data_IF_530768797520
#
_entry.id   IF_530768797520
#
_cell.length_a   1.000
_cell.length_b   1.000
_cell.length_c   1.000
_cell.angle_alpha   90.00
_cell.angle_beta   90.00
_cell.angle_gamma   90.00
#
_symmetry.space_group_name_H-M   'P 1'
#
loop_
_entity.id
_entity.type
_entity.pdbx_description
1 polymer ?
#
# COMPACT_ATOMS: atom_id res chain seq x y z
N UNK A 1 5.74 -10.92 0.34
CA UNK A 1 4.89 -10.33 1.69
C UNK A 1 3.09 -10.66 1.98
N UNK A 2 2.33 -10.83 2.64
CA UNK A 2 1.38 -11.50 2.55
C UNK A 2 0.40 -10.08 2.98
N UNK A 3 -0.68 -9.88 2.68
CA UNK A 3 -1.50 -8.34 2.97
C UNK A 3 -1.54 -8.71 4.45
N UNK A 4 -1.28 -9.27 5.35
CA UNK A 4 -1.70 -8.51 6.41
C UNK A 4 -0.23 -8.06 7.16
N UNK A 5 0.82 -8.54 7.00
CA UNK A 5 2.32 -7.75 7.68
C UNK A 5 2.39 -6.69 6.41
N UNK A 6 1.53 -6.63 5.66
CA UNK A 6 1.86 -5.15 4.33
C UNK A 6 0.42 -3.68 5.24
N UNK A 7 -0.51 -4.55 5.63
CA UNK A 7 -1.56 -3.88 6.76
C UNK A 7 -0.50 -3.04 7.49
N UNK A 8 0.54 -3.99 8.46
CA UNK A 8 1.29 -3.80 9.76
C UNK A 8 1.80 -2.33 9.23
N UNK A 9 2.98 -2.67 8.19
CA UNK A 9 3.77 -1.84 7.45
C UNK A 9 3.15 -0.43 7.53
N UNK A 10 2.01 -0.38 6.70
CA UNK A 10 1.19 0.67 6.45
C UNK A 10 0.65 1.41 7.21
N UNK A 11 0.41 0.51 8.30
CA UNK A 11 -0.80 1.10 9.75
C UNK A 11 0.66 1.95 10.26
N UNK A 12 1.58 1.71 10.19
CA UNK A 12 3.04 1.80 11.15
C UNK A 12 3.61 3.15 10.52
N UNK A 13 3.97 2.87 9.29
CA UNK A 13 4.18 4.61 8.56
C UNK A 13 3.45 5.46 8.49
N UNK A 14 2.21 5.22 7.96
CA UNK A 14 1.06 6.33 8.50
C UNK A 14 1.04 7.14 9.71
N UNK A 15 0.99 6.19 10.51
CA UNK A 15 0.86 6.69 12.24
C UNK A 15 2.09 8.05 12.49
N UNK A 16 3.09 7.35 11.74
CA UNK A 16 4.21 8.20 12.02
C UNK A 16 4.37 8.99 10.89
N UNK A 17 3.35 9.34 10.01
CA UNK A 17 3.54 10.16 8.49
C UNK A 17 3.22 11.79 9.16
N UNK A 18 3.99 13.00 8.85
CA UNK A 18 3.30 14.29 9.19
C UNK A 18 2.34 14.64 8.41
N UNK A 19 1.05 15.17 8.96
CA UNK A 19 -0.08 15.60 8.35
C UNK A 19 -1.04 14.07 8.26
N UNK A 20 -0.69 12.86 8.23
CA UNK A 20 -1.99 12.07 8.96
C UNK A 20 -2.55 12.60 10.32
N UNK A 21 -3.62 12.04 10.46
CA UNK A 21 -4.40 12.71 11.63
C UNK A 21 -4.96 11.10 12.52
N UNK A 22 -5.47 10.55 11.80
CA UNK A 22 -5.81 9.03 11.80
C UNK A 22 -5.70 7.53 11.01
N UNK A 23 -5.16 6.64 11.59
CA UNK A 23 -5.33 5.22 10.89
C UNK A 23 -6.12 4.49 11.37
N UNK A 24 -6.73 3.40 10.95
CA UNK A 24 -7.95 2.71 11.66
C UNK A 24 -7.64 1.36 10.28
N UNK A 25 -8.00 0.66 10.89
CA UNK A 25 -7.99 -1.02 9.60
C UNK A 25 -9.74 -0.12 9.57
N UNK A 26 -9.91 -0.66 7.53
CA UNK A 26 -11.39 -0.89 7.50
C UNK A 26 -12.38 -1.45 8.62
N UNK A 27 -12.20 -2.75 9.49
CA UNK A 27 -13.02 -3.51 9.98
C UNK A 27 -13.34 -2.48 11.41
N UNK A 28 -12.59 -1.22 11.71
CA UNK A 28 -12.38 -0.73 13.20
C UNK A 28 -13.80 1.22 12.39
N UNK A 29 -13.93 1.17 11.33
CA UNK A 29 -14.77 1.96 10.41
C UNK A 29 -15.73 1.70 10.38
N UNK A 30 -15.94 0.09 10.15
CA UNK A 30 -17.48 -0.41 9.85
C UNK A 30 -17.44 -1.11 8.55
N UNK A 31 -16.41 -1.16 7.88
CA UNK A 31 -16.16 -1.82 6.80
C UNK A 31 -15.50 -3.30 6.74
N UNK A 32 -16.54 -4.19 7.04
CA UNK A 32 -16.55 -5.57 6.77
C UNK A 32 -16.82 -6.34 5.68
N UNK A 33 -16.69 -5.46 4.34
CA UNK A 33 -16.48 -6.70 3.18
C UNK A 33 -15.23 -6.65 2.75
N UNK A 34 -13.97 -5.85 2.93
CA UNK A 34 -12.90 -5.73 2.68
C UNK A 34 -11.93 -6.25 4.32
N UNK A 35 -11.66 -7.09 4.07
CA UNK A 35 -10.94 -7.63 5.46
C UNK A 35 -9.88 -7.34 5.76
N UNK A 36 -8.72 -6.85 4.94
CA UNK A 36 -7.56 -5.98 4.58
C UNK A 36 -7.55 -4.55 4.10
N UNK A 37 -7.40 -3.56 4.74
CA UNK A 37 -6.93 -2.67 4.32
C UNK A 37 -6.91 -1.51 5.61
N UNK A 38 -7.07 -0.17 5.24
CA UNK A 38 -6.69 0.86 5.94
C UNK A 38 -7.93 2.33 5.38
N UNK A 39 -8.35 2.41 6.41
CA UNK A 39 -9.13 4.29 6.44
C UNK A 39 -7.90 5.33 6.96
N UNK A 40 -7.62 6.24 5.90
CA UNK A 40 -6.25 6.66 6.26
C UNK A 40 -7.21 8.32 6.32
N UNK A 41 -6.51 9.25 7.22
CA UNK A 41 -7.29 10.02 7.65
C UNK A 41 -5.87 11.57 7.38
N UNK A 42 -6.14 12.64 6.52
CA UNK A 42 -5.51 13.63 6.79
C UNK A 42 -5.66 15.09 6.87
N UNK A 43 -5.41 16.07 6.76
CA UNK A 43 -6.19 17.66 6.71
C UNK A 43 -6.93 17.53 5.51
N UNK A 44 -6.94 17.11 4.13
CA UNK A 44 -7.81 16.73 3.25
C UNK A 44 -8.72 16.12 3.06
N UNK A 45 -8.80 14.91 3.99
CA UNK A 45 -10.01 14.02 4.18
C UNK A 45 -9.87 12.53 4.47
N UNK A 46 -10.93 12.09 4.80
CA UNK A 46 -10.30 10.24 4.82
C UNK A 46 -10.67 9.28 3.47
N UNK A 47 -9.72 8.63 3.51
CA UNK A 47 -9.52 7.72 2.29
C UNK A 47 -9.37 6.18 3.12
N UNK A 48 -10.00 5.03 2.03
CA UNK A 48 -9.79 4.12 2.62
C UNK A 48 -9.67 3.24 1.72
N UNK A 49 -8.43 2.34 1.71
CA UNK A 49 -7.81 1.35 0.81
C UNK A 49 -8.16 -0.26 1.47
N UNK A 50 -8.53 -0.78 0.21
CA UNK A 50 -8.31 -2.16 -0.23
C UNK A 50 -7.20 -2.85 -0.24
N UNK A 51 -6.43 -3.39 0.79
CA UNK A 51 -5.00 -4.77 0.07
C UNK A 51 -5.82 -6.23 -0.32
N UNK A 52 -5.22 -6.22 -1.80
CA UNK A 52 -5.31 -7.77 -1.98
C UNK A 52 -3.87 -8.19 -2.46
N UNK A 53 -3.44 -9.69 -1.94
CA UNK A 53 -2.29 -9.82 -2.28
C UNK A 53 -2.20 -10.60 -3.45
N UNK A 54 -0.93 -10.74 -4.14
CA UNK A 54 -0.64 -11.55 -5.28
C UNK A 54 0.73 -12.30 -4.29
N UNK A 55 0.55 -14.02 -4.74
CA UNK A 55 1.77 -14.78 -4.24
C UNK A 55 3.07 -14.79 -5.58
N UNK A 56 4.16 -15.12 -5.27
CA UNK A 56 5.02 -15.06 -6.46
C UNK A 56 4.30 -16.47 -7.63
N UNK A 57 5.09 -16.08 -8.65
CA UNK A 57 4.46 -16.76 -9.63
C UNK A 57 5.17 -18.35 -8.92
N UNK A 58 3.91 -19.32 -9.05
CA UNK A 58 4.28 -20.57 -9.19
C UNK A 58 3.96 -21.35 -7.29
N UNK A 59 3.42 -20.16 -6.85
CA UNK A 59 3.68 -20.02 -5.53
C UNK A 59 2.43 -20.85 -5.02
N UNK A 60 2.13 -21.83 -3.87
CA UNK A 60 1.00 -22.22 -3.70
C UNK A 60 0.65 -21.28 -2.27
N UNK A 61 -0.66 -21.23 -1.98
CA UNK A 61 -1.44 -20.83 -0.53
C UNK A 61 -0.50 -21.62 0.41
N UNK A 62 -0.63 -23.05 0.40
CA UNK A 62 -0.10 -23.69 1.48
C UNK A 62 1.24 -24.19 0.95
N UNK A 63 2.18 -24.16 2.51
CA UNK A 63 3.41 -23.84 2.31
C UNK A 63 3.95 -23.04 2.02
N UNK A 64 3.30 -21.64 1.63
CA UNK A 64 4.33 -20.85 1.36
C UNK A 64 4.48 -19.64 2.68
N UNK A 65 5.69 -20.02 3.29
CA UNK A 65 6.15 -19.04 4.75
C UNK A 65 6.43 -17.82 3.99
N UNK A 66 5.99 -16.59 4.46
CA UNK A 66 6.19 -15.51 4.34
C UNK A 66 7.54 -14.72 4.87
N UNK A 67 7.99 -15.45 4.61
CA UNK A 67 9.72 -15.06 4.70
C UNK A 67 10.39 -13.60 4.10
N UNK A 68 11.14 -12.32 4.60
CA UNK A 68 11.45 -10.90 4.22
C UNK A 68 11.72 -11.46 2.88
N UNK A 69 12.21 -10.74 1.78
CA UNK A 69 13.40 -10.90 1.03
C UNK A 69 13.80 -9.46 0.46
N UNK A 70 15.07 -9.04 1.01
CA UNK A 70 15.34 -7.35 0.98
C UNK A 70 16.21 -7.75 -0.58
N UNK A 71 16.04 -6.42 -1.19
CA UNK A 71 17.12 -6.20 -1.99
C UNK A 71 17.24 -4.56 -1.90
N UNK A 72 17.59 -3.57 -3.18
CA UNK A 72 17.95 -2.44 -3.37
C UNK A 72 16.55 -1.89 -3.16
N UNK A 73 15.85 -1.04 -2.13
CA UNK A 73 14.64 -0.46 -1.73
C UNK A 73 14.23 0.44 -3.47
N UNK A 74 12.86 0.12 -3.69
CA UNK A 74 12.01 1.10 -4.98
C UNK A 74 13.30 2.47 -4.55
N UNK A 75 12.82 3.37 -5.56
CA UNK A 75 13.49 4.69 -5.84
C UNK A 75 12.84 5.92 -4.77
N UNK A 76 13.81 6.11 -3.79
CA UNK A 76 13.09 7.04 -3.05
C UNK A 76 12.26 8.54 -3.64
N UNK A 77 10.69 8.77 -3.48
CA UNK A 77 10.59 9.67 -3.99
C UNK A 77 10.46 10.91 -2.93
N UNK A 78 9.56 11.76 -3.24
CA UNK A 78 9.30 13.12 -2.11
C UNK A 78 8.48 12.19 -0.94
N UNK A 79 8.52 13.20 0.48
CA UNK A 79 8.11 12.73 1.65
C UNK A 79 5.97 12.79 0.81
N UNK A 80 5.60 12.57 1.44
CA UNK A 80 3.93 12.39 1.38
C UNK A 80 3.79 13.75 1.98
N UNK A 81 2.94 14.66 1.11
CA UNK A 81 1.97 15.76 1.37
C UNK A 81 1.13 15.63 1.31
N UNK A 82 0.41 16.51 2.63
CA UNK A 82 -1.02 16.39 2.98
C UNK A 82 -1.98 16.75 1.78
N UNK A 83 -1.24 17.74 0.70
CA UNK A 83 -2.15 17.69 -0.08
C UNK A 83 -2.21 17.06 -2.09
N UNK A 84 -1.52 15.74 -1.53
CA UNK A 84 -1.17 14.97 -2.55
C UNK A 84 -2.67 14.67 -3.13
N UNK A 85 -3.04 14.12 -4.29
CA UNK A 85 -3.82 13.17 -4.28
C UNK A 85 -3.65 11.47 -3.68
N UNK A 86 -4.51 11.17 -2.98
CA UNK A 86 -4.28 9.94 -2.37
C UNK A 86 -4.00 8.64 -2.92
N UNK A 87 -3.96 8.89 -3.77
CA UNK A 87 -3.06 7.56 -4.92
C UNK A 87 -1.32 8.04 -4.96
N UNK A 88 -1.16 9.32 -5.00
CA UNK A 88 0.19 10.05 -4.40
C UNK A 88 0.50 9.48 -3.78
N UNK A 89 -0.14 10.24 -2.74
CA UNK A 89 0.02 10.29 -0.82
C UNK A 89 0.62 8.94 -0.87
N UNK A 90 -0.36 7.98 -0.98
CA UNK A 90 -0.13 6.23 -0.57
C UNK A 90 1.36 5.93 -1.47
N UNK A 91 1.50 6.41 -2.62
CA UNK A 91 2.68 5.99 -3.34
C UNK A 91 3.88 6.27 -2.80
N UNK A 92 3.99 7.60 -2.44
CA UNK A 92 4.75 8.42 -1.40
C UNK A 92 5.41 7.67 -0.32
N UNK A 93 3.90 7.73 0.60
CA UNK A 93 4.31 7.03 1.69
C UNK A 93 5.12 5.69 1.98
N UNK A 94 4.90 4.94 0.89
CA UNK A 94 5.82 3.37 0.67
C UNK A 94 6.92 3.72 0.26
N UNK A 95 7.29 4.75 -0.94
CA UNK A 95 8.58 4.51 -1.76
C UNK A 95 9.71 5.61 -0.34
N UNK A 96 8.89 6.33 0.02
CA UNK A 96 9.45 7.31 1.45
C UNK A 96 10.10 6.37 2.55
N UNK A 97 9.50 5.00 3.03
CA UNK A 97 9.78 4.62 3.68
C UNK A 97 11.33 3.84 3.48
N UNK A 98 11.49 3.76 2.05
CA UNK A 98 12.80 2.90 1.86
C UNK A 98 12.81 1.68 2.05
N UNK A 99 11.72 0.84 2.28
CA UNK A 99 11.51 -0.44 2.89
C UNK A 99 12.93 -1.55 1.67
N UNK A 100 13.57 -2.13 2.68
CA UNK A 100 14.63 -3.22 1.40
C UNK A 100 13.55 -4.06 1.23
N UNK A 101 12.41 -4.56 1.62
CA UNK A 101 11.26 -5.67 0.97
C UNK A 101 11.13 -4.71 -0.60
N UNK A 102 10.82 -3.88 -0.28
CA UNK A 102 9.93 -3.21 -1.56
C UNK A 102 11.00 -2.95 -2.88
N UNK A 103 10.25 -3.92 -3.71
CA UNK A 103 11.16 -3.73 -5.23
C UNK A 103 10.83 -2.19 -5.96
N UNK A 104 9.82 -2.09 -6.18
CA UNK A 104 8.45 -1.57 -6.65
C UNK A 104 7.43 -0.33 -6.00
N UNK A 105 7.28 0.68 -6.79
CA UNK A 105 5.57 1.22 -6.48
C UNK A 105 5.10 1.83 -7.98
N UNK A 106 3.42 1.59 -7.87
CA UNK A 106 3.31 2.27 -9.11
C UNK A 106 2.00 2.10 -9.39
N UNK A 107 1.24 3.53 -9.37
CA UNK A 107 0.16 4.66 -9.40
C UNK A 107 -0.30 3.92 -10.88
N UNK A 108 -2.10 2.93 -10.51
CA UNK A 108 -2.48 3.08 -11.72
C UNK A 108 -3.21 4.58 -12.51
N UNK A 109 -3.56 5.11 -11.75
CA UNK A 109 -3.51 6.41 -12.95
C UNK A 109 -2.67 6.97 -13.56
N UNK A 110 -1.26 6.63 -13.18
CA UNK A 110 0.19 7.02 -14.37
C UNK A 110 0.17 6.00 -15.33
N UNK A 111 0.06 4.93 -15.06
CA UNK A 111 -0.23 4.04 -16.71
C UNK A 111 -1.08 3.81 -18.07
N UNK A 112 -0.19 3.63 -19.16
CA UNK A 112 -0.82 3.73 -20.65
C UNK A 112 -2.19 3.09 -20.43
N UNK A 113 -3.06 3.70 -20.73
CA UNK A 113 -4.51 3.34 -20.75
C UNK A 113 -5.36 3.48 -19.19
N UNK A 114 -4.97 4.09 -18.62
CA UNK A 114 -5.61 4.24 -17.70
C UNK A 114 -7.19 4.71 -17.01
N UNK A 115 -7.66 4.19 -16.84
CA UNK A 115 -8.95 4.31 -16.75
C UNK A 115 -9.46 5.25 -15.28
N UNK A 116 -10.50 6.44 -15.69
CA UNK A 116 -10.78 7.73 -14.97
C UNK A 116 -11.60 6.53 -13.91
N UNK A 117 -11.17 7.12 -12.43
CA UNK A 117 -12.24 6.75 -11.36
C UNK A 117 -11.10 5.12 -10.76
N UNK A 118 -10.51 4.60 -11.50
CA UNK A 118 -9.31 3.39 -11.15
C UNK A 118 -7.94 4.11 -10.73
N UNK A 119 -8.36 4.13 -8.97
CA UNK A 119 -7.23 4.82 -8.45
C UNK A 119 -6.81 3.55 -7.35
N UNK A 120 -5.51 3.29 -7.61
CA UNK A 120 -4.51 2.56 -6.78
C UNK A 120 -2.78 2.26 -7.51
N UNK A 121 -2.90 1.63 -6.01
CA UNK A 121 -1.36 1.71 -5.71
C UNK A 121 -1.15 0.13 -6.01
N UNK A 122 0.11 -0.38 -6.96
CA UNK A 122 1.16 -1.73 -7.19
C UNK A 122 1.72 -1.71 -6.37
N UNK A 123 2.11 -2.56 -5.69
CA UNK A 123 3.53 -3.08 -4.53
C UNK A 123 4.18 -4.19 -4.96
N UNK A 124 5.29 -4.12 -6.13
CA UNK A 124 6.05 -5.26 -5.86
C UNK A 124 7.04 -5.21 -4.96
N UNK A 125 7.20 -6.40 -3.93
CA UNK A 125 8.53 -7.20 -3.38
C UNK A 125 9.40 -7.68 -4.38
N UNK A 126 9.98 -7.67 -3.46
CA UNK A 126 11.87 -8.78 -3.66
C UNK A 126 11.22 -10.36 -4.14
N UNK A 127 10.90 -10.98 -3.29
CA UNK A 127 10.29 -12.08 -3.14
C UNK A 127 9.23 -12.64 -4.18
N UNK A 128 9.00 -11.61 -4.92
CA UNK A 128 8.14 -11.43 -6.24
C UNK A 128 6.51 -11.72 -6.48
N UNK A 129 5.97 -11.40 -4.68
CA UNK A 129 4.98 -11.15 -4.60
C UNK A 129 4.35 -9.85 -5.04
N UNK A 130 3.04 -9.63 -4.89
CA UNK A 130 2.73 -8.28 -5.35
C UNK A 130 1.43 -7.68 -4.40
N UNK A 131 1.16 -6.68 -3.75
CA UNK A 131 0.09 -5.84 -3.19
C UNK A 131 -0.24 -4.97 -3.86
N UNK A 132 -2.33 -4.95 -4.32
CA UNK A 132 -2.57 -3.79 -5.10
C UNK A 132 -3.41 -3.37 -3.73
N UNK A 133 -3.11 -2.13 -3.80
CA UNK A 133 -3.90 -1.03 -2.79
C UNK A 133 -4.85 -0.48 -3.38
N UNK A 134 -6.10 -0.65 -3.40
CA UNK A 134 -7.29 -0.25 -4.28
C UNK A 134 -8.16 0.49 -3.82
N UNK A 135 -8.27 1.94 -3.53
CA UNK A 135 -8.82 3.27 -3.30
C UNK A 135 -10.34 2.61 -3.40
N UNK A 136 -11.49 2.76 -2.50
CA UNK A 136 -12.71 2.44 -1.80
C UNK A 136 -13.57 3.42 -2.53
#
# INVERSE_FOLDING_TARGET
MRPARFTDLITDLAKNTPGCTRVQTLAEVGDTKHPRGLAITTSVGETRWQFMGQLPDGAKHDGFTDQPVTGTPAPAGPAPQATDAPEAWLAALVSHAESPEVAAVERWSTRHGARKGHVGVTIKFHDGSRVFARKL
#
